data_IF_390136192264
#
_entry.id   IF_390136192264
#
_cell.length_a   1.000
_cell.length_b   1.000
_cell.length_c   1.000
_cell.angle_alpha   90.00
_cell.angle_beta   90.00
_cell.angle_gamma   90.00
#
_symmetry.space_group_name_H-M   'P 1'
#
loop_
_entity.id
_entity.type
_entity.pdbx_description
1 polymer ?
#
# COMPACT_ATOMS: atom_id res chain seq x y z
N UNK A 1 -14.75 3.01 45.33
CA UNK A 1 -12.85 2.54 45.05
C UNK A 1 -12.87 2.61 43.30
N UNK A 2 -13.26 4.47 42.77
CA UNK A 2 -12.59 4.87 42.48
C UNK A 2 -11.33 4.80 41.65
N UNK A 3 -10.66 3.93 40.41
CA UNK A 3 -8.99 4.15 39.97
C UNK A 3 -9.15 5.08 39.30
N UNK A 4 -8.45 6.04 39.18
CA UNK A 4 -7.94 7.39 38.75
C UNK A 4 -6.99 7.00 38.11
N UNK A 5 -6.74 6.97 36.47
CA UNK A 5 -6.00 6.22 36.01
C UNK A 5 -5.30 7.77 35.56
N UNK A 6 -4.52 8.51 35.65
CA UNK A 6 -4.11 9.46 35.69
C UNK A 6 -2.91 9.23 34.41
N UNK A 7 -3.52 9.10 33.35
CA UNK A 7 -3.11 10.05 32.40
C UNK A 7 -2.42 10.94 31.88
N UNK A 8 -0.78 11.16 32.58
CA UNK A 8 -0.08 12.29 32.23
C UNK A 8 -0.21 13.00 30.93
N UNK A 9 -1.26 14.03 30.85
CA UNK A 9 -1.00 14.87 29.47
C UNK A 9 0.03 16.05 29.58
N UNK A 10 1.36 15.32 28.93
CA UNK A 10 2.27 16.63 28.69
C UNK A 10 1.84 17.70 28.41
N UNK A 11 1.01 18.37 29.03
CA UNK A 11 0.99 19.82 28.58
C UNK A 11 2.46 20.53 28.64
N UNK A 12 3.03 20.69 26.98
CA UNK A 12 3.75 21.81 26.95
C UNK A 12 2.95 23.42 26.84
N UNK A 13 3.66 23.30 28.10
CA UNK A 13 3.29 25.18 28.17
C UNK A 13 4.95 26.15 27.30
N UNK A 14 4.42 25.89 26.00
CA UNK A 14 5.04 26.60 25.75
C UNK A 14 3.93 27.99 24.93
N UNK A 15 4.29 29.38 25.83
CA UNK A 15 3.67 30.38 25.86
C UNK A 15 4.54 31.27 24.59
N UNK A 16 4.58 30.71 23.51
CA UNK A 16 5.20 31.54 22.23
C UNK A 16 3.88 31.25 21.02
N UNK A 17 2.93 32.54 20.83
CA UNK A 17 2.21 32.25 20.22
C UNK A 17 2.77 31.33 18.60
N UNK A 18 2.13 30.58 18.54
CA UNK A 18 2.64 29.64 17.13
C UNK A 18 2.48 30.54 15.52
N UNK A 19 3.60 30.57 14.58
CA UNK A 19 4.02 30.91 13.73
C UNK A 19 2.66 31.79 13.03
N UNK A 20 2.10 32.56 12.47
CA UNK A 20 0.79 32.92 11.41
C UNK A 20 0.98 32.38 10.21
N UNK A 21 0.31 31.80 9.62
CA UNK A 21 0.44 30.76 8.50
C UNK A 21 -0.98 31.07 7.35
N UNK A 22 -0.48 31.81 6.06
CA UNK A 22 -1.46 31.71 5.62
C UNK A 22 -2.20 30.47 4.97
N UNK A 23 -2.91 30.72 4.08
CA UNK A 23 -3.69 29.95 3.23
C UNK A 23 -4.78 30.31 1.89
N UNK A 24 -4.18 29.82 1.01
CA UNK A 24 -4.61 30.71 -0.23
C UNK A 24 -5.69 29.88 -0.45
N UNK A 25 -7.49 30.20 -0.47
CA UNK A 25 -8.20 29.26 -1.22
C UNK A 25 -9.02 28.46 0.07
N UNK A 26 -10.33 28.98 0.55
CA UNK A 26 -11.80 28.71 1.08
C UNK A 26 -12.06 27.15 0.88
N UNK A 27 -11.81 26.22 0.19
CA UNK A 27 -12.41 25.54 -0.50
C UNK A 27 -12.01 24.60 0.62
N UNK A 28 -12.56 23.41 0.29
CA UNK A 28 -12.63 22.16 1.28
C UNK A 28 -11.66 21.58 2.19
N UNK A 29 -10.39 21.50 1.49
CA UNK A 29 -8.82 20.99 1.96
C UNK A 29 -8.73 22.21 2.75
N UNK A 30 -8.87 23.57 2.05
CA UNK A 30 -8.21 24.65 3.09
C UNK A 30 -9.13 24.86 4.03
N UNK A 31 -9.98 24.47 4.32
CA UNK A 31 -11.21 25.14 5.76
C UNK A 31 -10.50 23.76 6.48
N UNK A 32 -10.03 22.50 6.08
CA UNK A 32 -10.11 21.52 6.96
C UNK A 32 -8.31 21.54 7.64
N UNK A 33 -7.63 22.01 6.93
CA UNK A 33 -6.65 22.26 7.16
C UNK A 33 -6.22 23.41 8.03
N UNK A 34 -6.33 24.71 7.70
CA UNK A 34 -6.62 25.71 8.72
C UNK A 34 -7.60 25.68 10.30
N UNK A 35 -8.62 24.84 9.89
CA UNK A 35 -9.27 24.30 11.11
C UNK A 35 -8.50 23.52 12.33
N UNK A 36 -7.62 22.57 11.71
CA UNK A 36 -6.77 21.85 12.21
C UNK A 36 -5.34 22.63 12.53
N UNK A 37 -5.02 23.70 11.72
CA UNK A 37 -4.18 24.57 12.25
C UNK A 37 -4.61 25.13 13.55
N UNK A 38 -5.87 25.88 13.56
CA UNK A 38 -5.98 26.12 14.65
C UNK A 38 -6.02 25.72 15.74
N UNK A 39 -6.39 24.58 16.11
CA UNK A 39 -6.89 23.53 16.86
C UNK A 39 -5.08 23.33 17.66
N UNK A 40 -4.26 23.28 16.79
CA UNK A 40 -3.23 23.06 16.94
C UNK A 40 -2.26 24.61 18.18
N UNK A 41 -2.95 25.79 17.72
CA UNK A 41 -2.64 26.59 18.29
C UNK A 41 -1.76 28.49 17.52
N UNK A 42 -2.30 27.24 15.86
CA UNK A 42 -1.31 28.32 14.49
C UNK A 42 -2.47 29.77 14.53
N UNK A 43 -1.86 31.12 14.02
CA UNK A 43 -2.96 32.11 13.93
C UNK A 43 -2.99 31.79 12.54
N UNK A 44 -4.33 31.55 12.01
CA UNK A 44 -4.91 31.10 10.53
C UNK A 44 -4.99 32.97 9.49
N UNK A 45 -4.24 33.08 8.55
CA UNK A 45 -4.96 34.03 7.79
C UNK A 45 -5.44 33.35 6.41
N UNK A 46 -6.75 33.32 5.63
CA UNK A 46 -7.48 33.00 4.60
C UNK A 46 -7.28 33.68 3.65
N UNK A 47 -6.35 33.71 2.05
CA UNK A 47 -6.78 34.43 1.09
C UNK A 47 -8.08 34.00 0.86
N UNK A 48 -8.73 34.65 -0.19
CA UNK A 48 -9.94 34.73 -0.74
C UNK A 48 -9.82 35.15 -2.24
N UNK A 49 -10.99 34.98 -3.23
CA UNK A 49 -11.50 35.98 -3.91
C UNK A 49 -12.55 36.85 -3.64
N UNK A 50 -13.45 36.37 -2.93
CA UNK A 50 -14.38 37.36 -2.27
C UNK A 50 -14.32 37.00 -0.61
N UNK A 51 -13.38 37.68 0.34
CA UNK A 51 -13.21 37.88 1.29
C UNK A 51 -14.57 38.10 2.30
N UNK A 52 -15.52 38.27 1.45
CA UNK A 52 -17.18 39.17 2.51
C UNK A 52 -17.45 37.84 2.26
N UNK A 53 -17.28 36.49 1.83
CA UNK A 53 -18.19 35.34 1.79
C UNK A 53 -17.52 34.32 2.63
N UNK A 54 -17.21 34.50 3.98
CA UNK A 54 -16.65 33.39 4.76
C UNK A 54 -17.20 32.90 6.07
N UNK A 55 -19.00 32.66 5.54
CA UNK A 55 -19.94 32.16 6.75
C UNK A 55 -19.52 30.06 6.88
N UNK A 56 -18.56 29.94 5.75
CA UNK A 56 -18.28 28.35 5.99
C UNK A 56 -16.47 28.15 6.78
N UNK A 57 -16.20 29.45 7.62
CA UNK A 57 -14.51 29.13 7.53
C UNK A 57 -14.94 28.89 9.33
N UNK A 58 -13.67 28.50 10.07
CA UNK A 58 -13.98 28.49 11.11
C UNK A 58 -13.51 30.39 12.01
N UNK A 59 -13.83 30.09 13.34
CA UNK A 59 -14.03 31.05 13.89
C UNK A 59 -12.83 31.16 14.30
N UNK A 60 -12.20 32.54 14.67
CA UNK A 60 -10.74 32.61 14.90
C UNK A 60 -10.06 32.87 13.80
N UNK A 61 -9.93 32.68 12.06
CA UNK A 61 -9.66 33.22 11.74
C UNK A 61 -10.15 34.51 10.84
N UNK A 62 -9.08 34.84 10.22
CA UNK A 62 -9.42 36.44 9.18
C UNK A 62 -9.29 35.94 7.91
N UNK A 63 -9.92 36.61 6.93
CA UNK A 63 -10.27 36.16 5.63
C UNK A 63 -10.09 37.59 5.11
N UNK A 64 -9.04 37.18 4.14
CA UNK A 64 -8.29 38.92 3.15
C UNK A 64 -8.01 38.42 1.85
N UNK A 65 -8.29 39.79 1.12
CA UNK A 65 -7.59 39.52 -0.49
C UNK A 65 -6.57 38.89 -0.34
N UNK A 66 -5.97 38.22 -1.76
CA UNK A 66 -4.84 37.07 -1.58
C UNK A 66 -3.63 38.17 -1.38
N UNK A 67 -3.33 39.52 -1.92
CA UNK A 67 -2.21 40.51 -1.61
C UNK A 67 -2.24 40.87 0.18
N UNK A 68 -3.53 40.92 0.47
CA UNK A 68 -2.75 41.35 1.87
C UNK A 68 -2.74 40.14 3.17
N UNK A 69 -3.48 39.17 2.59
CA UNK A 69 -3.47 37.94 3.10
C UNK A 69 -1.68 37.48 2.89
N UNK A 70 -1.12 37.99 1.94
CA UNK A 70 0.62 37.25 1.55
C UNK A 70 1.47 38.04 2.70
N UNK A 71 0.76 39.42 3.18
CA UNK A 71 1.54 40.10 3.77
C UNK A 71 1.60 39.75 5.37
N UNK A 72 0.91 38.99 5.99
CA UNK A 72 0.66 38.58 7.09
C UNK A 72 1.43 37.36 7.02
N UNK A 73 1.77 37.17 6.79
CA UNK A 73 2.48 35.15 6.82
C UNK A 73 3.59 34.79 5.98
N UNK A 74 5.05 34.56 6.28
CA UNK A 74 5.67 33.92 5.64
C UNK A 74 6.04 32.75 5.22
N UNK A 75 4.27 31.98 5.59
CA UNK A 75 4.62 30.81 5.22
C UNK A 75 3.10 30.79 4.28
N UNK A 76 2.66 30.38 3.09
CA UNK A 76 1.51 30.80 2.08
C UNK A 76 1.39 29.09 1.70
N UNK A 77 0.07 28.29 2.43
CA UNK A 77 -0.33 27.22 1.83
C UNK A 77 -1.40 27.57 0.50
N UNK A 78 -1.02 26.71 -0.43
CA UNK A 78 -1.60 26.71 -1.63
C UNK A 78 -2.89 25.35 -2.08
N UNK A 79 -3.74 26.16 -1.15
CA UNK A 79 -5.20 25.12 -1.23
C UNK A 79 -6.00 25.40 -2.71
N UNK A 80 -4.93 25.76 -3.71
CA UNK A 80 -5.71 26.25 -5.12
C UNK A 80 -5.58 24.81 -5.94
N UNK A 81 -6.50 24.52 -7.17
CA UNK A 81 -5.94 23.46 -8.06
C UNK A 81 -4.63 24.39 -9.04
N UNK A 82 -4.21 23.47 -9.78
CA UNK A 82 -2.82 23.65 -10.62
C UNK A 82 -3.68 25.00 -11.81
N UNK A 83 -5.08 24.41 -12.20
CA UNK A 83 -5.38 25.49 -13.19
C UNK A 83 -5.67 26.44 -13.06
N UNK A 84 -6.22 27.53 -11.99
CA UNK A 84 -6.04 28.36 -11.06
C UNK A 84 -4.58 28.85 -10.76
N UNK A 85 -3.64 28.43 -10.98
CA UNK A 85 -2.35 29.35 -10.76
C UNK A 85 -2.04 30.87 -11.26
N UNK A 86 -2.58 31.13 -11.88
CA UNK A 86 -2.39 32.24 -12.82
C UNK A 86 -2.26 33.30 -12.21
N UNK A 87 -2.88 33.74 -11.06
CA UNK A 87 -3.30 34.72 -10.80
C UNK A 87 -2.32 35.38 -9.89
N UNK A 88 -1.10 33.94 -9.51
CA UNK A 88 -0.33 34.31 -8.53
C UNK A 88 0.88 35.63 -9.65
N UNK A 89 0.92 35.66 -10.62
CA UNK A 89 1.82 36.26 -11.58
C UNK A 89 1.76 38.05 -11.30
N UNK A 90 0.80 38.38 -11.00
CA UNK A 90 0.12 39.30 -10.62
C UNK A 90 0.71 39.81 -9.29
N UNK A 91 0.95 38.64 -7.85
CA UNK A 91 1.39 38.41 -6.79
C UNK A 91 2.86 38.64 -6.57
N UNK A 92 3.30 37.98 -7.71
CA UNK A 92 4.81 37.70 -7.48
C UNK A 92 5.99 38.79 -6.74
N UNK A 93 5.63 40.31 -6.53
CA UNK A 93 6.45 41.44 -5.92
C UNK A 93 5.95 40.74 -4.66
N UNK A 94 4.90 40.51 -4.01
CA UNK A 94 4.62 40.18 -2.64
C UNK A 94 4.95 38.89 -2.14
N UNK A 95 5.39 37.77 -2.55
CA UNK A 95 5.59 36.27 -2.82
C UNK A 95 7.03 36.28 -2.62
N UNK A 96 7.58 37.35 -3.29
CA UNK A 96 9.29 37.01 -2.60
C UNK A 96 9.75 36.95 -1.45
N UNK A 97 10.81 35.71 -1.71
CA UNK A 97 11.61 35.25 -0.01
C UNK A 97 10.51 34.52 1.16
N UNK A 98 8.47 34.53 -0.17
CA UNK A 98 7.98 33.45 0.96
C UNK A 98 8.06 31.98 0.41
N UNK A 99 7.57 31.17 1.47
CA UNK A 99 7.56 29.59 1.37
C UNK A 99 6.15 29.36 1.11
N UNK A 100 6.22 28.88 -0.01
CA UNK A 100 5.12 28.43 -1.04
C UNK A 100 4.58 26.96 -0.86
N UNK A 101 3.80 26.32 -0.14
CA UNK A 101 3.62 25.01 0.00
C UNK A 101 2.33 24.66 -0.90
N UNK A 102 2.74 23.83 -2.12
CA UNK A 102 1.67 23.26 -3.03
C UNK A 102 1.38 21.80 -2.13
N UNK A 103 -0.04 22.14 -2.00
CA UNK A 103 -0.70 20.37 -2.00
C UNK A 103 -1.55 20.06 -2.72
N UNK A 104 -1.29 20.42 -3.97
CA UNK A 104 -2.29 19.71 -5.25
C UNK A 104 -2.10 18.46 -5.94
N UNK A 105 -3.24 17.93 -6.60
CA UNK A 105 -2.78 16.42 -7.09
C UNK A 105 -3.72 17.14 -8.35
N UNK A 106 -2.93 16.33 -8.97
CA UNK A 106 -3.94 15.99 -10.80
C UNK A 106 -5.02 15.08 -10.65
N UNK A 107 -5.95 14.97 -11.73
CA UNK A 107 -7.37 14.13 -11.91
C UNK A 107 -6.14 12.86 -12.60
N UNK A 108 -4.96 12.75 -13.22
CA UNK A 108 -4.63 11.76 -13.54
C UNK A 108 -3.00 11.88 -13.90
N UNK A 109 -2.62 10.72 -13.52
CA UNK A 109 -1.22 10.57 -13.89
C UNK A 109 -0.69 11.22 -15.35
N UNK A 110 0.55 11.80 -15.00
CA UNK A 110 0.94 12.42 -16.43
C UNK A 110 0.36 13.77 -16.96
N UNK A 111 -0.77 13.88 -16.28
CA UNK A 111 -1.76 14.76 -17.04
C UNK A 111 -0.96 16.08 -17.16
N UNK A 112 0.26 16.65 -16.62
CA UNK A 112 1.12 17.81 -17.47
C UNK A 112 3.26 17.09 -17.93
N UNK A 113 3.47 17.91 -18.19
CA UNK A 113 4.87 17.13 -18.76
C UNK A 113 6.02 17.82 -17.17
N UNK A 114 5.16 18.83 -16.52
CA UNK A 114 6.32 18.75 -15.68
C UNK A 114 5.25 18.92 -13.85
N UNK A 115 5.67 18.38 -12.78
CA UNK A 115 4.91 18.80 -11.86
C UNK A 115 4.13 19.82 -11.09
N UNK A 116 3.17 20.20 -10.45
CA UNK A 116 2.44 21.26 -10.10
C UNK A 116 3.75 22.40 -9.30
N UNK A 117 4.29 21.87 -8.30
CA UNK A 117 5.32 22.16 -7.52
C UNK A 117 6.49 22.89 -8.58
N UNK A 118 6.91 21.91 -9.50
CA UNK A 118 8.28 22.78 -10.45
C UNK A 118 7.31 24.06 -11.47
N UNK A 119 6.05 23.52 -11.74
CA UNK A 119 5.00 24.83 -12.29
C UNK A 119 4.82 26.05 -11.99
N UNK A 120 4.89 26.02 -10.02
CA UNK A 120 4.55 26.95 -9.28
C UNK A 120 5.85 27.73 -9.45
N UNK A 121 6.86 26.74 -9.07
CA UNK A 121 8.31 27.71 -9.29
C UNK A 121 8.47 28.18 -10.15
N UNK A 122 8.17 28.11 -11.30
CA UNK A 122 8.55 28.99 -12.57
C UNK A 122 7.37 29.81 -12.87
N UNK A 123 6.05 29.75 -11.83
CA UNK A 123 5.33 31.05 -11.92
C UNK A 123 5.65 32.39 -10.81
N UNK A 124 6.50 31.61 -9.93
CA UNK A 124 6.94 32.97 -8.45
C UNK A 124 8.45 32.50 -8.55
N UNK A 125 9.77 32.69 -9.26
CA UNK A 125 10.58 32.32 -9.14
C UNK A 125 11.25 32.74 -7.25
N UNK A 126 10.65 33.65 -7.29
CA UNK A 126 11.14 34.53 -6.19
C UNK A 126 10.97 33.46 -4.46
N UNK A 127 10.16 32.55 -4.55
CA UNK A 127 9.62 32.31 -3.28
C UNK A 127 10.30 30.33 -3.63
N UNK A 128 10.59 30.38 -2.33
CA UNK A 128 10.71 29.08 -1.92
C UNK A 128 9.94 28.35 -2.15
N UNK A 129 9.38 26.94 -2.92
CA UNK A 129 8.81 25.95 -2.99
C UNK A 129 8.57 25.26 -2.14
N UNK A 130 7.50 24.27 -1.83
CA UNK A 130 7.79 23.09 -1.17
C UNK A 130 6.18 22.36 -1.49
N UNK A 131 6.64 20.91 -1.69
CA UNK A 131 5.46 20.19 -1.57
C UNK A 131 5.21 19.57 -1.17
N UNK A 132 4.02 19.59 -0.06
CA UNK A 132 3.92 18.64 0.87
C UNK A 132 1.82 18.83 1.30
N UNK A 133 1.42 17.61 1.88
CA UNK A 133 0.03 17.00 2.70
C UNK A 133 -0.90 16.81 1.56
N UNK A 134 -0.37 16.74 0.44
CA UNK A 134 -0.92 16.28 -0.74
C UNK A 134 -1.37 14.46 -0.93
N UNK A 135 -0.76 13.98 0.23
CA UNK A 135 -0.90 12.44 0.78
C UNK A 135 -2.44 12.21 1.84
N UNK A 136 -2.63 13.62 2.26
CA UNK A 136 -3.45 13.63 3.11
C UNK A 136 -4.97 13.94 2.76
N UNK A 137 -6.18 13.46 2.74
CA UNK A 137 -7.23 14.00 2.77
C UNK A 137 -7.95 15.05 3.63
N UNK A 138 -8.81 15.74 3.00
CA UNK A 138 -9.74 16.95 3.55
C UNK A 138 -10.73 16.32 4.73
N UNK A 139 -10.93 15.10 4.34
CA UNK A 139 -11.87 14.16 5.42
C UNK A 139 -10.76 13.78 6.79
N UNK A 140 -9.71 13.00 6.38
CA UNK A 140 -9.10 12.50 7.41
C UNK A 140 -8.56 13.99 8.40
N UNK A 141 -8.70 15.27 8.13
CA UNK A 141 -7.78 15.69 8.61
C UNK A 141 -8.99 16.42 9.69
N UNK A 142 -10.12 16.73 9.38
CA UNK A 142 -11.56 16.98 10.21
C UNK A 142 -12.17 15.77 11.04
N UNK A 143 -12.25 14.35 10.81
CA UNK A 143 -12.26 13.24 11.33
C UNK A 143 -11.39 12.72 12.51
N UNK A 144 -9.94 13.21 12.32
CA UNK A 144 -8.95 12.90 12.79
C UNK A 144 -8.41 10.98 12.81
N UNK A 145 -9.57 10.53 12.05
CA UNK A 145 -9.30 9.06 12.04
C UNK A 145 -7.91 8.64 10.53
N UNK A 146 -6.83 8.89 11.70
CA UNK A 146 -6.01 8.54 10.32
C UNK A 146 -5.27 7.03 10.45
N UNK A 147 -6.24 6.58 9.89
CA UNK A 147 -6.32 5.15 10.08
C UNK A 147 -5.18 4.39 9.02
N UNK A 148 -4.81 4.91 8.03
CA UNK A 148 -4.41 4.55 6.69
C UNK A 148 -2.64 5.15 6.83
N UNK A 149 -1.78 6.03 6.81
CA UNK A 149 -0.91 6.94 6.92
C UNK A 149 -1.04 8.19 7.74
N UNK A 150 -0.45 8.56 8.74
CA UNK A 150 -0.29 9.88 8.89
C UNK A 150 0.95 10.40 8.73
N UNK A 151 1.74 9.54 7.52
CA UNK A 151 2.95 10.16 6.89
C UNK A 151 2.52 11.63 5.78
N UNK A 152 2.89 12.48 5.46
CA UNK A 152 3.67 13.71 4.88
C UNK A 152 4.86 13.46 3.90
N UNK A 153 4.73 13.35 2.95
CA UNK A 153 5.86 13.34 2.48
C UNK A 153 6.11 14.64 1.95
N UNK A 154 7.85 15.18 2.28
CA UNK A 154 7.95 16.61 2.30
C UNK A 154 8.96 16.87 1.01
N UNK A 155 8.99 17.86 -0.45
CA UNK A 155 10.58 17.29 -0.75
C UNK A 155 10.45 19.52 -1.39
N UNK A 156 11.53 19.69 -1.23
CA UNK A 156 11.92 21.35 -2.00
C UNK A 156 13.85 21.28 -2.15
N UNK A 157 13.93 22.56 -2.60
CA UNK A 157 14.70 22.82 -3.12
C UNK A 157 15.61 23.96 -1.95
N UNK A 158 15.32 24.22 -1.08
CA UNK A 158 15.83 25.35 -0.05
C UNK A 158 15.34 24.46 1.45
N UNK A 159 16.63 24.13 2.05
CA UNK A 159 16.70 23.10 3.03
C UNK A 159 15.96 23.84 4.40
N UNK A 160 15.78 25.19 4.41
CA UNK A 160 15.17 25.87 5.47
C UNK A 160 14.13 25.97 5.73
N UNK A 161 13.31 26.16 4.09
CA UNK A 161 11.83 26.55 4.16
C UNK A 161 11.12 24.91 4.19
N UNK A 162 11.96 23.89 3.98
CA UNK A 162 11.43 22.28 4.16
C UNK A 162 11.55 22.04 5.51
N UNK A 163 12.53 22.73 6.55
CA UNK A 163 12.34 22.14 7.48
C UNK A 163 11.28 23.03 8.53
N UNK A 164 11.15 24.40 8.39
CA UNK A 164 9.96 25.08 8.65
C UNK A 164 8.24 24.04 8.01
N UNK A 165 8.14 23.80 6.71
CA UNK A 165 6.78 23.14 6.47
C UNK A 165 7.03 21.98 7.40
N UNK A 166 8.08 21.12 7.44
CA UNK A 166 8.28 19.37 8.32
C UNK A 166 8.02 20.27 10.13
N UNK A 167 8.42 21.02 10.66
CA UNK A 167 7.43 21.56 12.01
C UNK A 167 6.06 22.31 11.46
N UNK A 168 5.68 22.25 11.16
CA UNK A 168 4.10 22.38 11.14
C UNK A 168 3.87 21.34 10.42
N UNK A 169 4.11 20.37 10.17
CA UNK A 169 3.81 19.09 9.43
C UNK A 169 3.58 17.90 11.43
N UNK A 170 4.78 18.27 12.18
CA UNK A 170 5.01 17.65 13.52
C UNK A 170 4.03 18.36 14.37
N UNK A 171 3.60 19.03 14.41
CA UNK A 171 2.75 20.19 15.03
C UNK A 171 1.07 19.96 15.29
N UNK A 172 0.98 19.15 14.00
CA UNK A 172 -0.31 18.88 13.51
C UNK A 172 -0.16 16.91 14.09
N UNK A 173 0.39 16.90 14.50
CA UNK A 173 0.91 15.56 14.95
C UNK A 173 0.86 14.48 13.31
N UNK A 174 1.25 14.76 12.54
CA UNK A 174 1.37 13.85 11.27
C UNK A 174 3.42 13.76 11.75
N UNK A 175 3.40 12.80 10.91
CA UNK A 175 4.65 12.42 10.38
C UNK A 175 5.89 12.58 9.21
N UNK A 176 6.23 13.78 9.16
CA UNK A 176 7.23 14.08 7.73
C UNK A 176 8.23 13.53 7.36
N UNK A 177 7.85 12.85 5.79
CA UNK A 177 9.22 12.64 5.54
C UNK A 177 10.12 13.05 4.28
N UNK A 178 11.06 13.25 4.56
CA UNK A 178 11.74 14.21 3.75
C UNK A 178 12.03 13.52 2.42
N UNK A 179 11.92 13.65 1.05
CA UNK A 179 12.15 13.13 -0.34
C UNK A 179 13.22 13.44 -1.04
N UNK A 180 13.69 14.65 -0.52
CA UNK A 180 14.92 15.48 -1.65
C UNK A 180 14.41 16.88 -1.85
N UNK A 181 15.31 16.94 -2.38
CA UNK A 181 14.97 18.04 -4.10
C UNK A 181 13.66 17.92 -4.58
N UNK A 182 13.06 19.20 -5.10
CA UNK A 182 11.80 19.54 -5.84
C UNK A 182 11.44 18.63 -6.90
N UNK A 183 12.60 17.67 -7.57
CA UNK A 183 12.66 16.68 -8.41
C UNK A 183 11.41 15.42 -8.04
N UNK A 184 11.62 15.16 -7.10
CA UNK A 184 10.94 13.95 -5.95
C UNK A 184 9.16 14.51 -6.11
N UNK A 185 8.85 15.88 -6.16
CA UNK A 185 7.48 15.90 -6.32
C UNK A 185 6.37 15.50 -7.68
N UNK A 186 6.98 14.54 -8.50
CA UNK A 186 6.41 14.47 -9.49
C UNK A 186 5.84 13.12 -8.76
N UNK A 187 6.65 12.70 -8.50
CA UNK A 187 6.42 11.44 -7.71
C UNK A 187 5.34 11.08 -6.38
N UNK A 188 5.76 12.21 -5.39
CA UNK A 188 4.44 12.55 -4.97
C UNK A 188 3.65 12.72 -5.45
N UNK A 189 3.19 13.59 -6.53
CA UNK A 189 1.57 13.78 -6.50
C UNK A 189 1.29 12.59 -7.46
N UNK A 190 2.36 11.54 -8.17
CA UNK A 190 1.30 10.22 -8.96
C UNK A 190 1.21 9.45 -7.42
N UNK A 191 2.01 9.18 -5.97
CA UNK A 191 1.20 8.56 -5.25
C UNK A 191 -0.05 8.01 -4.63
N UNK A 192 -0.98 9.28 -4.50
CA UNK A 192 -2.76 9.09 -4.03
C UNK A 192 -2.73 8.85 -5.15
N UNK A 193 -2.44 8.72 -6.84
CA UNK A 193 -3.23 8.55 -7.84
C UNK A 193 -2.94 7.00 -8.08
N UNK A 194 -2.19 6.35 -7.49
CA UNK A 194 -1.89 4.88 -7.64
C UNK A 194 -2.83 4.07 -6.64
N UNK A 195 -3.40 3.21 -7.74
CA UNK A 195 -4.15 2.18 -6.50
C UNK A 195 -3.35 0.72 -6.99
N UNK A 196 -2.58 0.01 -6.11
CA UNK A 196 -1.88 -1.46 -6.21
C UNK A 196 -1.67 -1.36 -7.20
N UNK A 197 -0.07 -0.30 -7.86
CA UNK A 197 0.17 -0.56 -9.40
C UNK A 197 1.20 -1.80 -9.49
N UNK A 198 2.00 -2.20 -8.62
CA UNK A 198 2.69 -3.64 -8.46
C UNK A 198 2.03 -4.51 -8.08
N UNK A 199 0.61 -4.64 -7.88
CA UNK A 199 0.03 -5.68 -7.36
C UNK A 199 -0.91 -6.34 -9.18
N UNK A 200 -0.88 -5.51 -9.73
CA UNK A 200 -1.81 -5.79 -10.92
C UNK A 200 -1.41 -6.94 -11.67
N UNK A 201 -0.16 -7.13 -12.46
CA UNK A 201 0.22 -8.39 -12.90
C UNK A 201 0.20 -9.53 -11.69
N UNK A 202 0.53 -9.35 -10.83
CA UNK A 202 0.17 -10.59 -10.00
C UNK A 202 -1.03 -10.97 -9.84
N UNK A 203 -2.07 -10.16 -9.65
CA UNK A 203 -3.29 -10.36 -9.87
C UNK A 203 -3.72 -10.83 -10.69
N UNK A 204 -3.62 -9.91 -11.71
CA UNK A 204 -4.14 -11.21 -13.05
C UNK A 204 -3.65 -12.13 -13.91
N UNK A 205 -2.25 -12.59 -13.70
CA UNK A 205 -1.58 -13.64 -13.64
C UNK A 205 -2.05 -14.86 -12.38
N UNK A 206 -2.72 -14.90 -11.43
CA UNK A 206 -2.86 -15.31 -10.11
C UNK A 206 -4.63 -15.82 -10.84
N UNK A 207 -5.03 -14.72 -10.91
CA UNK A 207 -6.31 -15.06 -11.92
C UNK A 207 -6.71 -15.51 -12.80
N UNK A 208 -5.64 -15.68 -13.79
CA UNK A 208 -5.90 -16.14 -14.72
C UNK A 208 -5.73 -18.19 -14.81
N UNK A 209 -4.38 -17.92 -13.98
CA UNK A 209 -4.00 -19.26 -13.36
C UNK A 209 -4.98 -20.36 -12.46
N UNK A 210 -5.93 -19.13 -11.69
CA UNK A 210 -7.03 -20.21 -11.00
C UNK A 210 -8.57 -20.34 -11.73
N UNK A 211 -8.59 -19.50 -12.85
CA UNK A 211 -9.46 -19.85 -13.97
C UNK A 211 -9.45 -21.09 -14.77
N UNK A 212 -7.97 -20.88 -15.18
CA UNK A 212 -7.72 -22.39 -16.12
C UNK A 212 -7.73 -23.56 -15.47
N UNK A 213 -7.63 -23.56 -14.12
CA UNK A 213 -7.39 -24.74 -13.23
C UNK A 213 -8.95 -25.18 -13.05
N UNK A 214 -10.08 -24.42 -12.91
CA UNK A 214 -10.97 -24.29 -12.25
C UNK A 214 -11.52 -25.35 -12.86
N UNK A 215 -11.57 -24.39 -14.49
CA UNK A 215 -12.11 -25.42 -15.32
C UNK A 215 -11.69 -26.78 -16.18
N UNK A 216 -10.86 -26.64 -16.06
CA UNK A 216 -9.65 -27.65 -15.75
C UNK A 216 -10.41 -29.07 -15.01
N UNK A 217 -10.68 -28.80 -13.67
CA UNK A 217 -10.93 -29.42 -12.60
C UNK A 217 -12.52 -29.81 -12.99
N UNK A 218 -13.24 -28.74 -12.84
CA UNK A 218 -14.71 -29.20 -13.30
C UNK A 218 -15.26 -29.87 -14.33
N UNK A 219 -13.94 -29.87 -15.53
CA UNK A 219 -14.58 -31.01 -16.62
C UNK A 219 -14.28 -32.33 -16.50
N UNK A 220 -13.17 -32.54 -14.83
CA UNK A 220 -12.76 -33.70 -14.79
C UNK A 220 -13.42 -34.43 -13.45
N UNK A 221 -13.95 -33.28 -13.24
CA UNK A 221 -14.42 -33.42 -11.42
C UNK A 221 -16.09 -33.78 -11.31
N UNK A 222 -16.74 -32.69 -12.36
CA UNK A 222 -18.05 -32.88 -12.56
C UNK A 222 -18.54 -33.47 -13.87
N UNK A 223 -17.89 -32.77 -15.06
CA UNK A 223 -18.59 -32.95 -16.41
C UNK A 223 -18.45 -34.37 -16.60
N UNK A 224 -16.98 -35.19 -16.44
CA UNK A 224 -16.72 -36.24 -17.03
C UNK A 224 -17.48 -37.41 -16.15
N UNK A 225 -17.78 -37.45 -14.32
CA UNK A 225 -18.66 -38.29 -13.92
C UNK A 225 -20.51 -38.47 -14.07
N UNK A 226 -20.44 -36.84 -14.61
CA UNK A 226 -22.01 -36.76 -15.08
C UNK A 226 -22.52 -37.49 -16.41
N UNK A 227 -21.42 -37.14 -17.78
CA UNK A 227 -21.33 -37.72 -18.60
C UNK A 227 -21.26 -39.09 -18.87
N UNK A 228 -20.21 -39.86 -18.20
CA UNK A 228 -20.02 -41.22 -18.21
C UNK A 228 -20.59 -42.36 -17.15
N UNK A 229 -20.28 -41.36 -15.44
CA UNK A 229 -20.93 -42.10 -14.88
C UNK A 229 -22.52 -41.99 -14.15
N UNK A 230 -23.10 -40.92 -15.31
CA UNK A 230 -24.38 -40.33 -14.43
C UNK A 230 -24.66 -40.24 -12.95
N UNK A 231 -23.53 -39.72 -12.21
CA UNK A 231 -23.59 -39.27 -10.92
C UNK A 231 -23.19 -37.97 -11.15
N UNK A 232 -24.28 -37.11 -10.29
CA UNK A 232 -24.12 -35.34 -9.88
C UNK A 232 -22.83 -35.37 -8.64
N UNK A 233 -22.04 -35.02 -9.03
CA UNK A 233 -20.86 -34.69 -8.28
C UNK A 233 -20.52 -32.67 -8.26
N UNK A 234 -21.57 -31.83 -8.62
CA UNK A 234 -21.76 -30.80 -8.78
C UNK A 234 -21.35 -29.92 -7.31
N UNK A 235 -21.41 -31.14 -6.20
CA UNK A 235 -21.33 -30.38 -4.97
C UNK A 235 -19.44 -29.91 -4.52
N UNK A 236 -18.70 -31.10 -5.59
CA UNK A 236 -17.07 -30.53 -5.59
C UNK A 236 -17.33 -29.34 -5.85
N UNK A 237 -17.52 -27.98 -6.43
CA UNK A 237 -17.67 -26.67 -7.04
C UNK A 237 -16.96 -26.27 -5.46
N UNK A 238 -18.05 -26.47 -4.28
CA UNK A 238 -17.79 -25.49 -2.93
C UNK A 238 -16.24 -25.78 -2.32
N UNK A 239 -15.92 -26.95 -2.58
CA UNK A 239 -14.78 -27.08 -1.17
C UNK A 239 -13.68 -28.15 -1.72
N UNK A 240 -14.04 -29.25 -2.89
CA UNK A 240 -13.23 -29.85 -3.22
C UNK A 240 -12.12 -29.83 -4.42
N UNK A 241 -13.05 -28.52 -5.38
CA UNK A 241 -12.14 -28.27 -6.50
C UNK A 241 -11.66 -26.70 -5.98
N UNK A 242 -11.83 -25.94 -5.06
CA UNK A 242 -10.94 -24.97 -4.77
C UNK A 242 -9.52 -25.26 -4.03
N UNK A 243 -10.40 -26.27 -3.62
CA UNK A 243 -8.79 -27.41 -2.82
C UNK A 243 -7.82 -28.05 -3.65
N UNK A 244 -8.00 -28.30 -4.58
CA UNK A 244 -7.24 -28.37 -6.00
C UNK A 244 -6.85 -27.18 -6.92
N UNK A 245 -7.17 -26.10 -6.62
CA UNK A 245 -7.06 -24.77 -7.63
C UNK A 245 -5.89 -24.04 -6.63
N UNK A 246 -6.11 -23.88 -5.21
CA UNK A 246 -5.65 -22.72 -4.81
C UNK A 246 -4.07 -23.43 -4.37
N UNK A 247 -4.04 -24.85 -3.86
CA UNK A 247 -2.50 -24.98 -3.76
C UNK A 247 -1.66 -25.27 -5.19
N UNK A 248 -2.27 -25.69 -6.35
CA UNK A 248 -1.76 -25.46 -7.54
C UNK A 248 -1.16 -24.12 -7.96
N UNK A 249 -2.35 -23.06 -7.53
CA UNK A 249 -1.91 -21.65 -8.04
C UNK A 249 -0.58 -21.13 -6.81
N UNK A 250 -0.95 -21.35 -5.52
CA UNK A 250 -0.30 -21.01 -4.48
C UNK A 250 1.33 -21.65 -5.02
N UNK A 251 1.79 -23.27 -5.52
CA UNK A 251 3.11 -23.73 -5.77
C UNK A 251 3.56 -22.83 -7.39
N UNK A 252 2.45 -22.56 -7.67
CA UNK A 252 2.81 -22.25 -9.44
C UNK A 252 3.60 -20.71 -9.49
N UNK A 253 2.87 -20.13 -8.19
CA UNK A 253 3.05 -18.77 -7.77
C UNK A 253 4.43 -18.25 -7.48
N UNK A 254 4.21 -19.53 -6.25
CA UNK A 254 6.00 -19.41 -5.55
C UNK A 254 6.99 -19.99 -6.70
N UNK A 255 6.75 -20.81 -7.53
CA UNK A 255 8.29 -21.08 -8.39
C UNK A 255 8.55 -19.99 -9.11
N UNK A 256 7.16 -18.55 -9.80
CA UNK A 256 7.17 -18.31 -10.15
C UNK A 256 8.25 -16.98 -9.51
N UNK A 257 8.22 -17.16 -8.42
CA UNK A 257 9.07 -16.09 -7.49
C UNK A 257 11.01 -16.21 -7.84
N UNK A 258 10.99 -17.42 -7.40
CA UNK A 258 12.24 -17.89 -7.97
C UNK A 258 12.61 -17.98 -9.20
N UNK A 259 12.46 -18.19 -10.53
CA UNK A 259 12.34 -18.31 -11.69
C UNK A 259 13.13 -17.36 -12.60
N UNK A 260 12.55 -16.08 -12.01
CA UNK A 260 13.52 -15.02 -12.35
C UNK A 260 14.98 -14.53 -12.55
N UNK A 261 15.28 -15.22 -11.26
CA UNK A 261 16.77 -14.94 -10.54
C UNK A 261 17.49 -16.26 -11.00
N UNK A 262 17.22 -17.17 -11.30
CA UNK A 262 17.66 -18.31 -12.30
C UNK A 262 17.87 -17.92 -13.77
N UNK A 263 16.92 -17.13 -14.60
CA UNK A 263 17.26 -17.06 -16.00
C UNK A 263 18.47 -15.92 -15.64
N UNK A 264 18.13 -14.30 -14.68
CA UNK A 264 19.30 -13.83 -14.74
C UNK A 264 20.24 -14.25 -14.18
N UNK A 265 20.88 -15.10 -13.51
CA UNK A 265 22.36 -16.10 -13.38
C UNK A 265 23.00 -16.36 -14.51
N UNK A 266 21.49 -17.05 -15.42
CA UNK A 266 22.04 -17.62 -16.76
C UNK A 266 22.50 -16.75 -17.61
N UNK A 267 21.59 -15.56 -17.76
CA UNK A 267 22.10 -14.30 -18.42
C UNK A 267 23.11 -13.77 -18.22
N UNK A 268 23.51 -13.97 -16.50
CA UNK A 268 24.84 -12.95 -16.35
C UNK A 268 26.07 -13.89 -16.71
N UNK A 269 25.75 -15.43 -16.14
CA UNK A 269 27.37 -16.28 -16.87
C UNK A 269 27.04 -15.76 -18.78
N UNK A 270 26.30 -16.13 -19.60
CA UNK A 270 25.88 -15.75 -21.14
C UNK A 270 27.37 -14.36 -21.09
N UNK A 271 26.99 -13.48 -20.75
CA UNK A 271 27.09 -12.14 -20.68
C UNK A 271 28.38 -11.95 -20.43
N UNK A 272 28.93 -12.81 -19.37
CA UNK A 272 30.25 -12.70 -18.75
C UNK A 272 30.11 -11.56 -18.01
N UNK A 273 29.32 -10.63 -17.54
CA UNK A 273 29.44 -9.70 -16.64
C UNK A 273 27.75 -9.30 -16.16
N UNK A 274 27.98 -8.82 -15.05
CA UNK A 274 26.49 -8.21 -14.02
C UNK A 274 26.31 -6.95 -14.76
N UNK A 275 27.19 -6.00 -15.01
CA UNK A 275 26.73 -4.53 -14.96
C UNK A 275 25.85 -4.07 -16.75
N UNK A 276 25.70 -5.62 -17.16
CA UNK A 276 24.46 -5.04 -18.33
C UNK A 276 23.18 -5.37 -18.23
N UNK A 277 22.74 -4.11 -18.41
CA UNK A 277 20.99 -4.09 -17.85
C UNK A 277 20.37 -4.93 -18.42
N UNK A 278 19.62 -5.80 -17.34
CA UNK A 278 18.13 -6.97 -17.92
C UNK A 278 17.47 -6.62 -19.04
N UNK A 279 16.68 -7.11 -20.05
CA UNK A 279 15.70 -6.99 -20.94
C UNK A 279 14.80 -6.54 -19.75
N UNK A 280 13.91 -5.51 -19.97
CA UNK A 280 13.00 -4.63 -19.52
C UNK A 280 12.03 -5.79 -18.93
N UNK A 281 11.52 -6.57 -19.55
CA UNK A 281 10.38 -7.76 -19.08
C UNK A 281 10.82 -8.75 -17.90
N UNK A 282 12.36 -8.70 -17.91
CA UNK A 282 12.66 -9.59 -16.71
C UNK A 282 12.84 -8.43 -15.61
N UNK A 283 13.66 -7.32 -15.72
CA UNK A 283 13.51 -6.37 -14.82
C UNK A 283 12.04 -5.56 -14.28
N UNK A 284 10.94 -5.66 -14.90
CA UNK A 284 9.93 -5.47 -14.56
C UNK A 284 9.05 -6.53 -13.67
N UNK A 285 9.46 -8.08 -13.85
CA UNK A 285 8.78 -9.15 -13.44
C UNK A 285 9.45 -9.22 -11.60
N UNK A 286 11.74 -9.15 -11.92
CA UNK A 286 11.72 -9.21 -10.45
C UNK A 286 11.19 -8.01 -9.80
N UNK A 287 11.02 -6.73 -10.30
CA UNK A 287 10.03 -5.83 -8.82
C UNK A 287 9.31 -6.29 -8.38
N UNK A 288 8.25 -7.19 -9.25
CA UNK A 288 7.14 -7.62 -8.74
C UNK A 288 6.97 -9.57 -7.56
N UNK A 289 8.31 -9.88 -7.66
CA UNK A 289 8.72 -10.78 -7.05
C UNK A 289 8.14 -10.96 -5.47
N UNK A 290 7.55 -9.73 -4.40
CA UNK A 290 7.93 -9.77 -3.36
C UNK A 290 6.17 -10.14 -3.63
N UNK A 291 5.21 -8.76 -4.58
CA UNK A 291 3.64 -9.44 -4.63
C UNK A 291 3.25 -10.76 -4.73
N UNK A 292 4.00 -11.38 -6.15
CA UNK A 292 3.63 -12.54 -6.39
C UNK A 292 3.79 -14.01 -4.91
N UNK A 293 4.46 -13.35 -4.23
CA UNK A 293 5.15 -14.55 -3.00
C UNK A 293 4.03 -14.39 -2.44
N UNK A 294 3.57 -12.82 -1.62
CA UNK A 294 2.22 -12.48 -0.71
C UNK A 294 1.21 -13.33 -1.24
N UNK A 295 0.66 -13.27 -2.99
CA UNK A 295 -0.55 -13.76 -3.19
C UNK A 295 0.03 -15.29 -3.23
N UNK A 296 0.48 -15.81 -3.66
CA UNK A 296 1.00 -17.51 -3.22
C UNK A 296 0.90 -17.83 -1.59
N UNK A 297 1.46 -17.05 -0.95
CA UNK A 297 1.02 -17.47 0.67
C UNK A 297 -0.41 -17.25 1.27
N UNK A 298 -1.22 -16.16 0.57
CA UNK A 298 -2.71 -16.28 0.29
C UNK A 298 -3.24 -17.49 -0.11
N UNK A 299 -3.31 -18.30 -0.87
CA UNK A 299 -3.52 -19.46 -1.35
C UNK A 299 -2.70 -20.82 -0.79
N UNK A 300 -1.69 -20.33 -0.41
CA UNK A 300 -1.70 -21.75 0.74
C UNK A 300 -2.07 -21.90 1.89
N UNK A 301 -2.35 -20.34 2.14
CA UNK A 301 -3.18 -19.92 3.17
C UNK A 301 -4.76 -20.68 3.41
N UNK A 302 -5.33 -20.23 1.82
CA UNK A 302 -6.67 -20.75 1.91
C UNK A 302 -6.36 -22.56 1.57
N UNK A 303 -5.30 -23.03 0.56
CA UNK A 303 -4.89 -24.45 1.46
C UNK A 303 -5.17 -25.28 2.49
N UNK A 304 -4.52 -24.73 3.44
CA UNK A 304 -4.22 -25.33 4.43
C UNK A 304 -5.82 -25.13 5.33
N UNK A 305 -6.67 -24.38 5.23
CA UNK A 305 -7.63 -24.26 5.59
C UNK A 305 -8.94 -25.14 5.04
N UNK A 306 -9.38 -25.15 3.81
CA UNK A 306 -9.98 -26.00 3.29
C UNK A 306 -9.55 -27.53 3.45
N UNK A 307 -7.89 -27.77 3.70
CA UNK A 307 -7.91 -29.37 4.22
C UNK A 307 -8.34 -29.46 5.42
N UNK A 308 -7.46 -28.51 6.37
CA UNK A 308 -8.34 -28.97 7.90
C UNK A 308 -9.49 -28.77 8.22
N UNK A 309 -10.50 -28.27 7.30
CA UNK A 309 -11.79 -28.67 7.19
C UNK A 309 -12.41 -30.12 6.61
N UNK A 310 -11.74 -30.73 5.91
CA UNK A 310 -11.78 -31.94 5.50
C UNK A 310 -12.73 -32.95 6.13
N UNK A 311 -12.43 -33.15 7.64
CA UNK A 311 -13.36 -34.01 8.73
C UNK A 311 -14.53 -33.77 8.95
N UNK A 312 -15.08 -32.92 8.80
CA UNK A 312 -15.91 -32.24 9.24
C UNK A 312 -17.48 -32.21 7.92
N UNK A 313 -16.80 -32.13 6.90
CA UNK A 313 -17.43 -32.35 5.45
C UNK A 313 -18.56 -33.36 5.64
N UNK A 314 -19.43 -33.45 5.27
CA UNK A 314 -21.01 -34.21 5.02
C UNK A 314 -20.27 -35.09 4.08
N UNK A 315 -19.94 -35.05 2.92
CA UNK A 315 -19.01 -36.03 1.74
C UNK A 315 -18.13 -37.11 2.39
N UNK A 316 -17.42 -36.21 3.52
CA UNK A 316 -16.30 -36.89 3.74
C UNK A 316 -16.96 -37.63 4.77
N UNK A 317 -17.51 -37.67 5.88
CA UNK A 317 -18.13 -38.47 6.92
C UNK A 317 -19.30 -39.61 6.23
N UNK A 318 -20.36 -39.50 5.22
CA UNK A 318 -20.99 -40.16 4.96
C UNK A 318 -20.09 -41.10 3.87
N UNK A 319 -19.15 -40.74 3.34
CA UNK A 319 -17.99 -41.93 2.70
C UNK A 319 -16.98 -42.70 3.83
N UNK A 320 -16.63 -42.23 4.70
CA UNK A 320 -15.81 -43.02 5.95
C UNK A 320 -17.01 -44.17 6.52
N UNK A 321 -18.05 -43.30 6.85
CA UNK A 321 -19.75 -44.18 7.15
C UNK A 321 -19.80 -45.35 6.41
N UNK A 322 -19.90 -45.02 4.97
CA UNK A 322 -20.52 -46.28 4.29
C UNK A 322 -19.36 -46.98 3.58
N UNK A 323 -17.96 -46.94 3.65
CA UNK A 323 -16.79 -47.73 3.35
C UNK A 323 -16.59 -48.79 4.80
N UNK A 324 -16.65 -48.31 6.11
CA UNK A 324 -16.80 -48.84 7.54
C UNK A 324 -17.75 -49.87 7.06
N UNK A 325 -19.27 -49.10 6.93
CA UNK A 325 -20.02 -50.10 6.94
C UNK A 325 -20.32 -51.31 6.03
N UNK A 326 -19.69 -50.92 4.72
CA UNK A 326 -19.51 -51.78 3.47
C UNK A 326 -18.93 -53.40 4.03
N UNK A 327 -17.65 -52.31 4.68
CA UNK A 327 -16.21 -53.62 5.24
C UNK A 327 -17.27 -54.60 6.08
N UNK A 328 -17.49 -53.80 7.02
CA UNK A 328 -18.14 -54.98 7.93
C UNK A 328 -19.52 -55.89 7.59
N UNK A 329 -20.66 -55.63 6.60
CA UNK A 329 -21.03 -56.49 6.11
C UNK A 329 -20.38 -57.43 5.02
N UNK A 330 -19.51 -57.24 4.54
CA UNK A 330 -18.89 -57.69 3.75
C UNK A 330 -17.63 -58.87 4.50
N UNK A 331 -17.55 -58.63 6.26
CA UNK A 331 -16.74 -59.57 7.03
C UNK A 331 -15.20 -59.58 6.11
N UNK A 332 -14.82 -58.61 5.36
CA UNK A 332 -13.48 -58.62 4.80
C UNK A 332 -12.30 -57.39 5.80
N UNK A 333 -11.39 -58.25 5.91
CA UNK A 333 -10.50 -57.34 6.76
C UNK A 333 -9.34 -56.29 6.03
N UNK A 334 -9.37 -55.33 6.41
CA UNK A 334 -7.70 -54.64 5.60
C UNK A 334 -6.81 -54.56 6.40
N UNK A 335 -5.86 -55.21 6.41
CA UNK A 335 -4.52 -55.18 7.01
C UNK A 335 -3.94 -53.90 6.83
N UNK A 336 -3.62 -53.49 8.01
CA UNK A 336 -2.57 -51.59 8.24
C UNK A 336 -1.40 -52.27 7.01
N UNK A 337 -1.77 -51.23 6.37
CA UNK A 337 -0.30 -51.11 5.52
C UNK A 337 0.41 -49.88 5.69
N UNK A 338 1.55 -50.70 6.59
CA UNK A 338 2.83 -49.46 6.88
C UNK A 338 3.32 -48.51 6.29
N UNK A 339 3.35 -49.08 4.71
CA UNK A 339 3.77 -48.06 3.33
C UNK A 339 2.97 -47.18 3.31
N UNK A 340 1.45 -47.23 3.43
CA UNK A 340 0.89 -46.21 3.30
C UNK A 340 0.60 -45.13 4.29
N UNK A 341 0.64 -45.99 5.78
CA UNK A 341 0.84 -44.79 6.77
C UNK A 341 1.78 -43.90 6.87
N UNK A 342 3.35 -44.43 6.36
CA UNK A 342 4.10 -44.12 5.96
C UNK A 342 4.03 -42.66 4.83
N UNK A 343 3.55 -42.62 4.03
CA UNK A 343 3.82 -41.88 2.74
C UNK A 343 2.75 -40.95 2.64
N UNK A 344 1.54 -41.38 4.00
CA UNK A 344 0.19 -40.18 4.19
C UNK A 344 0.76 -39.04 5.17
N UNK A 345 1.61 -39.38 6.35
CA UNK A 345 2.24 -39.15 7.14
C UNK A 345 3.29 -37.93 6.73
N UNK A 346 4.17 -38.47 5.63
CA UNK A 346 5.21 -37.73 5.41
C UNK A 346 4.85 -36.66 4.13
N UNK A 347 3.50 -36.59 3.55
CA UNK A 347 3.54 -35.60 2.64
C UNK A 347 2.90 -34.18 3.61
N UNK A 348 1.66 -35.14 4.53
CA UNK A 348 1.63 -33.89 5.57
C UNK A 348 2.13 -32.83 6.17
N UNK A 349 3.26 -34.00 7.35
CA UNK A 349 4.80 -33.00 7.82
C UNK A 349 5.54 -32.32 6.77
N UNK A 350 5.76 -32.75 5.17
CA UNK A 350 6.24 -31.89 4.74
C UNK A 350 5.85 -30.23 3.91
N UNK A 351 4.22 -30.73 4.29
CA UNK A 351 3.43 -29.62 3.70
C UNK A 351 3.46 -28.71 5.47
N UNK A 352 2.83 -29.40 6.10
CA UNK A 352 3.24 -28.58 7.54
C UNK A 352 4.70 -27.51 7.63
N UNK A 353 5.31 -28.39 7.74
CA UNK A 353 6.84 -28.04 7.75
C UNK A 353 7.11 -26.76 6.12
N UNK A 354 6.94 -26.80 4.76
CA UNK A 354 6.50 -25.93 4.17
C UNK A 354 5.78 -24.79 4.09
N UNK A 355 4.41 -24.71 4.77
CA UNK A 355 3.80 -23.61 5.18
C UNK A 355 4.34 -23.26 6.47
N UNK A 356 4.64 -23.71 7.42
CA UNK A 356 5.27 -22.82 8.16
C UNK A 356 6.59 -21.08 7.68
N UNK A 357 7.55 -21.95 6.76
CA UNK A 357 8.44 -21.93 6.40
C UNK A 357 7.88 -20.38 5.35
N UNK A 358 7.27 -20.77 4.39
CA UNK A 358 6.24 -19.97 3.81
C UNK A 358 6.06 -18.92 4.81
N UNK A 359 5.04 -19.07 5.82
CA UNK A 359 4.51 -17.89 6.51
C UNK A 359 5.60 -17.12 7.07
N UNK A 360 7.07 -17.84 7.47
CA UNK A 360 8.28 -17.00 7.91
C UNK A 360 8.90 -16.02 6.56
N UNK A 361 8.61 -16.26 5.61
CA UNK A 361 8.73 -15.54 4.51
C UNK A 361 8.13 -14.30 4.37
N UNK A 362 6.63 -14.46 4.68
CA UNK A 362 5.30 -13.51 4.84
C UNK A 362 5.27 -12.08 5.73
N UNK A 363 5.98 -13.17 7.03
CA UNK A 363 6.14 -11.98 8.09
C UNK A 363 7.81 -11.21 7.79
N UNK A 364 8.35 -11.73 7.35
CA UNK A 364 9.94 -10.97 7.09
C UNK A 364 9.25 -10.33 5.94
N UNK A 365 8.39 -9.91 4.78
CA UNK A 365 7.90 -9.54 4.26
C UNK A 365 7.34 -7.85 4.21
N UNK A 366 6.83 -7.89 6.13
CA UNK A 366 6.36 -6.98 6.69
C UNK A 366 7.63 -5.27 6.50
N UNK A 367 6.64 -4.40 6.23
CA UNK A 367 8.28 -3.00 6.38
C UNK A 367 8.65 -2.87 7.68
N UNK A 368 7.61 -3.38 8.99
CA UNK A 368 8.22 -3.09 9.91
C UNK A 368 9.63 -4.32 10.65
N UNK A 369 9.43 -5.34 9.72
CA UNK A 369 10.34 -5.95 10.38
C UNK A 369 11.54 -5.58 9.14
N UNK A 370 11.55 -5.66 7.64
CA UNK A 370 12.34 -5.53 6.92
C UNK A 370 12.84 -4.66 7.02
N UNK A 371 12.59 -3.55 7.75
CA UNK A 371 13.57 -2.02 8.29
C UNK A 371 14.39 -2.72 9.44
N UNK A 372 14.24 -3.83 9.76
CA UNK A 372 14.98 -4.05 11.75
C UNK A 372 16.02 -5.10 11.13
N UNK A 373 15.63 -5.81 9.90
CA UNK A 373 16.65 -7.17 9.43
C UNK A 373 17.99 -6.29 8.22
N UNK A 374 19.21 -6.87 8.54
CA UNK A 374 20.16 -6.39 7.55
C UNK A 374 20.19 -7.13 6.66
N UNK A 375 21.03 -6.84 5.72
CA UNK A 375 20.73 -7.40 4.01
C UNK A 375 21.09 -8.78 3.91
N UNK A 376 22.26 -9.31 4.94
CA UNK A 376 22.60 -10.69 4.99
C UNK A 376 21.37 -11.93 5.56
N UNK A 377 21.15 -11.20 6.84
CA UNK A 377 19.66 -12.09 7.41
C UNK A 377 18.55 -11.88 6.30
N UNK A 378 18.14 -10.82 5.77
CA UNK A 378 17.02 -10.85 4.73
C UNK A 378 17.10 -11.28 3.77
N UNK A 379 18.39 -11.39 3.33
CA UNK A 379 19.10 -12.55 1.89
C UNK A 379 19.20 -13.92 2.45
N UNK A 380 19.48 -14.06 3.55
CA UNK A 380 19.43 -15.66 4.08
C UNK A 380 17.79 -16.22 4.17
N UNK A 381 16.74 -15.66 4.19
CA UNK A 381 15.55 -16.15 4.91
C UNK A 381 14.46 -15.79 3.49
N UNK A 382 15.07 -14.70 2.44
CA UNK A 382 13.97 -14.85 1.21
C UNK A 382 15.10 -14.77 0.43
N UNK A 383 16.51 -15.71 0.03
CA UNK A 383 17.00 -16.32 -0.88
C UNK A 383 17.30 -15.30 -2.06
N UNK A 384 16.86 -14.16 -2.11
CA UNK A 384 16.84 -12.81 -3.09
C UNK A 384 18.42 -12.20 -2.87
N UNK A 385 18.79 -11.52 -3.57
CA UNK A 385 20.03 -10.77 -3.52
C UNK A 385 19.37 -9.42 -3.38
N UNK A 386 19.17 -8.87 -2.61
CA UNK A 386 18.49 -6.85 -2.07
C UNK A 386 18.86 -6.33 -3.40
N UNK A 387 17.30 -5.88 -3.96
CA UNK A 387 18.17 -4.91 -4.81
C UNK A 387 18.09 -4.02 -4.49
N UNK A 388 19.63 -3.67 -4.44
CA UNK A 388 20.35 -2.28 -3.98
C UNK A 388 20.29 -1.40 -4.86
N UNK A 389 19.09 -0.42 -4.35
CA UNK A 389 18.54 0.83 -5.22
C UNK A 389 19.31 1.55 -4.87
#
# INVERSE_FOLDING_TARGET
MEKTTDVLLLTMNSSEEQETVCIFGTGDFGKSLGLEMLQCGYSIVFGSRNPQMSSLLPNGAEVLSYSEAAQKSDIIIMAIHREHYNFLTELTEVLNGKILVDVSNNLKIKQYPQSNAEYLAQLVPGAHVVKAFNTISAWALQSRALDASRQVFVCGNDSKAKQRVMDIVRSLGLTPLDKGSLMAANEIENYPLQLFPMWKFPFYLSAVLCVFFFFYCVIREVIYPYVYEKKDRTFHLAISIPNRVFPIAALTLLALVYLPGVIAAILQLYRGTKYRRFPDWLDHWMLCRKQLGLIALGFAFLHVLYTLVIPIRYYVRWTWTNRTIAQAIAKKERPFSTSTAWLSDSYIAMGMLGFFLFVLLGITSLPSVSNMVNWREFRFVQGIPCQDS
#
